data_IF_979416261129
#
_entry.id   IF_979416261129
#
_cell.length_a   1.000
_cell.length_b   1.000
_cell.length_c   1.000
_cell.angle_alpha   90.00
_cell.angle_beta   90.00
_cell.angle_gamma   90.00
#
_symmetry.space_group_name_H-M   'P 1'
#
loop_
_entity.id
_entity.type
_entity.pdbx_description
1 polymer ?
#
# COMPACT_ATOMS: atom_id res chain seq x y z
N UNK A 1 -48.13 1.32 -1.02
CA UNK A 1 -47.51 2.41 -0.88
C UNK A 1 -46.54 2.65 0.00
N UNK A 2 -45.61 3.20 -0.46
CA UNK A 2 -44.14 3.65 -0.15
C UNK A 2 -44.55 4.63 1.54
N UNK A 3 -43.20 4.80 1.68
CA UNK A 3 -43.18 5.84 2.99
C UNK A 3 -42.25 5.23 4.01
N UNK A 4 -40.98 5.78 4.70
CA UNK A 4 -40.10 6.54 4.34
C UNK A 4 -38.83 6.65 5.22
N UNK A 5 -37.43 6.15 5.15
CA UNK A 5 -36.41 6.36 5.42
C UNK A 5 -36.38 7.33 6.74
N UNK A 6 -35.46 6.54 7.90
CA UNK A 6 -34.69 7.72 8.22
C UNK A 6 -32.99 6.96 8.78
N UNK A 7 -32.37 7.48 8.14
CA UNK A 7 -30.94 7.33 7.88
C UNK A 7 -30.17 8.18 9.36
N UNK A 8 -29.23 7.66 10.27
CA UNK A 8 -28.72 8.35 10.79
C UNK A 8 -28.96 8.59 12.76
N UNK A 9 -27.68 8.52 13.11
CA UNK A 9 -27.48 8.98 14.49
C UNK A 9 -27.96 8.70 15.92
N UNK A 10 -28.36 7.42 16.39
CA UNK A 10 -28.91 6.63 17.05
C UNK A 10 -28.14 6.63 18.66
N UNK A 11 -26.79 6.92 18.52
CA UNK A 11 -25.67 6.99 19.67
C UNK A 11 -26.48 7.93 20.90
N UNK A 12 -27.07 8.72 21.02
CA UNK A 12 -27.50 9.67 21.63
C UNK A 12 -29.03 9.12 22.97
N UNK A 13 -29.16 8.31 22.53
CA UNK A 13 -30.57 7.60 22.91
C UNK A 13 -29.62 6.60 24.27
N UNK A 14 -29.82 7.14 25.19
CA UNK A 14 -30.11 6.50 26.97
C UNK A 14 -30.73 5.04 26.62
N UNK A 15 -30.55 4.49 27.02
CA UNK A 15 -31.24 3.08 27.29
C UNK A 15 -32.57 3.13 28.18
N UNK A 16 -33.30 3.48 27.77
CA UNK A 16 -34.93 3.20 28.57
C UNK A 16 -35.20 2.42 28.99
N UNK A 17 -35.40 2.07 30.19
CA UNK A 17 -35.55 0.48 31.02
C UNK A 17 -37.03 0.82 31.92
N UNK A 18 -38.13 -0.39 31.55
CA UNK A 18 -39.02 -0.35 32.77
C UNK A 18 -38.53 -0.72 34.04
N UNK A 19 -38.80 0.17 34.95
CA UNK A 19 -38.33 0.13 36.17
C UNK A 19 -39.42 -0.89 37.02
N UNK A 20 -39.76 -2.21 37.32
CA UNK A 20 -40.23 -2.86 38.40
C UNK A 20 -39.52 -4.03 39.19
N UNK A 21 -39.44 -3.95 40.14
CA UNK A 21 -38.28 -4.74 41.54
C UNK A 21 -37.28 -4.81 41.63
N UNK A 22 -37.07 -3.93 42.81
CA UNK A 22 -36.15 -4.00 43.86
C UNK A 22 -34.74 -4.68 43.61
N UNK A 23 -33.86 -4.78 42.66
CA UNK A 23 -31.91 -4.97 43.00
C UNK A 23 -31.48 -3.83 43.02
N UNK A 24 -31.55 -2.51 42.85
CA UNK A 24 -30.97 -1.79 41.90
C UNK A 24 -29.91 -0.53 42.41
N UNK A 25 -29.56 -0.46 44.02
CA UNK A 25 -28.58 0.41 44.35
C UNK A 25 -27.32 0.37 44.16
N UNK A 26 -26.47 -1.07 44.07
CA UNK A 26 -24.94 -1.31 44.23
C UNK A 26 -25.24 -1.31 42.50
N UNK A 27 -26.12 -1.97 41.88
CA UNK A 27 -26.22 -1.55 40.14
C UNK A 27 -26.18 0.08 40.04
N UNK A 28 -26.65 0.48 40.76
CA UNK A 28 -26.85 1.74 40.22
C UNK A 28 -25.50 2.85 40.59
N UNK A 29 -25.08 2.35 41.73
CA UNK A 29 -23.89 2.81 42.16
C UNK A 29 -22.99 2.64 41.19
N UNK A 30 -22.64 1.05 40.50
CA UNK A 30 -21.49 0.45 39.47
C UNK A 30 -21.55 1.48 38.26
N UNK A 31 -22.66 1.96 38.02
CA UNK A 31 -23.17 2.58 36.42
C UNK A 31 -23.03 3.85 36.56
N UNK A 32 -23.04 4.57 37.53
CA UNK A 32 -22.68 5.88 38.12
C UNK A 32 -21.25 6.21 38.07
N UNK A 33 -20.61 5.37 38.84
CA UNK A 33 -18.87 5.25 38.39
C UNK A 33 -18.43 4.93 37.32
N UNK A 34 -19.05 4.12 36.58
CA UNK A 34 -18.46 3.67 35.16
C UNK A 34 -18.96 5.00 34.20
N UNK A 35 -20.20 5.74 34.41
CA UNK A 35 -20.47 6.60 33.63
C UNK A 35 -19.93 8.15 33.68
N UNK A 36 -19.18 8.31 35.13
CA UNK A 36 -18.53 9.79 35.76
C UNK A 36 -16.92 9.08 35.30
N UNK A 37 -16.38 7.73 34.44
CA UNK A 37 -15.24 7.73 34.08
C UNK A 37 -15.48 8.14 32.83
N UNK A 38 -14.36 8.84 32.53
CA UNK A 38 -13.95 9.41 30.99
C UNK A 38 -13.09 8.94 30.46
N UNK A 39 -14.04 7.92 29.38
CA UNK A 39 -13.14 6.03 28.93
C UNK A 39 -12.81 6.89 27.87
N UNK A 40 -11.38 7.12 28.00
CA UNK A 40 -10.17 7.52 26.48
C UNK A 40 -9.99 6.02 25.84
N UNK A 41 -11.04 5.97 24.80
CA UNK A 41 -10.83 5.11 24.08
C UNK A 41 -9.83 5.31 22.67
N UNK A 42 -8.55 5.21 23.25
CA UNK A 42 -7.87 5.46 22.12
C UNK A 42 -7.41 4.52 20.92
N UNK A 43 -8.69 5.03 19.93
CA UNK A 43 -8.74 4.29 18.26
C UNK A 43 -7.06 3.74 18.17
N UNK A 44 -6.70 3.04 18.77
CA UNK A 44 -5.45 2.00 17.66
C UNK A 44 -6.33 1.74 16.30
N UNK A 45 -6.33 2.41 15.31
CA UNK A 45 -6.29 1.67 14.14
C UNK A 45 -4.91 1.00 13.44
N UNK A 46 -5.25 -0.30 14.26
CA UNK A 46 -4.34 -1.51 14.04
C UNK A 46 -4.95 -2.19 12.76
N UNK A 47 -4.77 -1.76 11.47
CA UNK A 47 -5.31 -2.31 10.30
C UNK A 47 -4.31 -3.82 9.65
N UNK A 48 -4.66 -4.67 9.91
CA UNK A 48 -4.49 -6.00 9.53
C UNK A 48 -4.66 -6.39 8.19
N UNK A 49 -3.62 -6.28 7.31
CA UNK A 49 -2.99 -7.00 5.75
C UNK A 49 -2.73 -8.50 6.19
N UNK A 50 -4.10 -9.31 5.78
CA UNK A 50 -3.74 -10.60 4.84
C UNK A 50 -2.99 -10.48 3.47
N UNK A 51 -1.41 -10.75 3.53
CA UNK A 51 -0.73 -11.04 1.95
C UNK A 51 -0.90 -12.29 1.76
N UNK A 52 -2.04 -12.66 0.88
CA UNK A 52 -2.51 -13.88 0.35
C UNK A 52 -1.30 -15.08 0.33
N UNK A 53 -0.16 -14.60 -0.21
CA UNK A 53 0.99 -15.18 -0.70
C UNK A 53 2.00 -16.01 0.81
N UNK A 54 2.46 -15.16 1.60
CA UNK A 54 3.26 -15.19 2.24
C UNK A 54 2.70 -14.62 3.93
N UNK A 55 2.94 -15.87 5.05
CA UNK A 55 2.27 -16.24 6.41
C UNK A 55 3.24 -15.32 7.04
N UNK A 56 3.43 -14.28 6.97
CA UNK A 56 4.08 -13.36 7.75
C UNK A 56 3.30 -12.11 8.09
N UNK A 57 3.18 -11.88 9.27
CA UNK A 57 1.98 -10.47 9.76
C UNK A 57 3.22 -9.47 9.63
N UNK A 58 3.47 -8.68 9.56
CA UNK A 58 3.78 -7.65 9.65
C UNK A 58 3.28 -6.38 9.90
N UNK A 59 3.46 -6.03 11.29
CA UNK A 59 3.24 -3.98 11.43
C UNK A 59 3.84 -3.01 10.42
N UNK A 60 3.09 -2.49 9.70
CA UNK A 60 3.86 -1.34 8.95
C UNK A 60 4.54 0.05 9.95
N UNK A 61 5.28 0.48 9.65
CA UNK A 61 5.52 1.79 10.49
C UNK A 61 4.78 2.59 10.22
N UNK A 62 4.75 3.78 10.12
CA UNK A 62 3.96 5.64 9.74
C UNK A 62 5.02 5.46 8.42
N UNK A 63 6.08 5.55 8.68
CA UNK A 63 7.04 5.35 7.63
C UNK A 63 6.64 4.70 6.18
N UNK A 64 6.30 3.46 6.43
CA UNK A 64 6.18 2.53 5.56
C UNK A 64 4.57 3.01 4.65
N UNK A 65 3.87 3.45 5.16
CA UNK A 65 2.30 4.16 4.92
C UNK A 65 2.93 5.17 4.11
N UNK A 66 3.16 5.74 4.50
CA UNK A 66 3.54 7.09 3.14
C UNK A 66 3.97 6.88 1.59
N UNK A 67 4.13 5.53 1.93
CA UNK A 67 4.97 5.09 -0.08
C UNK A 67 6.29 5.29 -0.06
N UNK A 68 6.95 6.36 0.94
CA UNK A 68 7.89 6.82 0.50
C UNK A 68 9.17 5.51 1.31
N UNK A 69 9.88 4.84 0.37
CA UNK A 69 10.89 4.31 1.16
C UNK A 69 11.82 4.63 2.13
N UNK A 70 12.14 4.35 3.46
CA UNK A 70 13.06 4.79 4.54
C UNK A 70 14.49 4.66 3.94
N UNK A 71 15.21 5.68 4.52
CA UNK A 71 16.38 6.15 3.75
C UNK A 71 17.01 4.82 3.68
N UNK A 72 17.55 3.66 4.21
CA UNK A 72 18.35 2.75 3.87
C UNK A 72 17.64 1.64 2.50
N UNK A 73 16.19 1.78 2.46
CA UNK A 73 15.86 1.29 0.84
C UNK A 73 15.67 2.16 -0.40
N UNK A 74 16.02 3.95 0.18
CA UNK A 74 16.06 4.24 -1.01
C UNK A 74 17.39 3.84 -1.56
N UNK A 75 18.66 4.37 -0.19
CA UNK A 75 20.10 3.77 -0.76
C UNK A 75 19.97 2.80 -1.63
N UNK A 76 19.87 1.57 -1.31
CA UNK A 76 20.25 0.23 -2.21
C UNK A 76 19.49 0.71 -3.66
N UNK A 77 18.50 0.97 -3.38
CA UNK A 77 17.64 1.30 -4.63
C UNK A 77 18.49 2.17 -5.82
N UNK A 78 19.23 3.11 -5.11
CA UNK A 78 19.84 4.11 -5.92
C UNK A 78 20.80 3.33 -6.42
N UNK A 79 21.91 2.71 -5.48
CA UNK A 79 23.09 1.69 -5.85
C UNK A 79 22.93 1.14 -7.07
N UNK A 80 21.82 -0.42 -7.15
CA UNK A 80 21.36 -1.05 -8.15
C UNK A 80 21.08 -0.32 -8.96
N UNK A 81 20.66 1.05 -9.18
CA UNK A 81 20.12 1.99 -10.50
C UNK A 81 20.91 2.03 -11.11
N UNK A 82 22.01 2.78 -10.09
CA UNK A 82 23.68 3.28 -11.01
C UNK A 82 24.12 2.19 -11.44
N UNK A 83 24.26 0.60 -10.71
CA UNK A 83 25.00 -0.60 -11.28
C UNK A 83 23.94 -0.46 -12.47
N UNK A 84 22.71 -0.69 -13.22
CA UNK A 84 22.25 -1.12 -14.19
C UNK A 84 21.96 0.05 -15.24
N UNK A 85 22.47 0.94 -15.38
CA UNK A 85 22.56 2.74 -16.15
C UNK A 85 23.12 2.39 -16.93
N UNK A 86 23.84 1.23 -17.15
CA UNK A 86 24.73 0.64 -18.26
C UNK A 86 24.10 -0.17 -18.96
N UNK A 87 23.27 -0.96 -18.61
CA UNK A 87 22.23 -2.10 -19.28
C UNK A 87 20.98 -1.33 -20.42
N UNK A 88 20.65 -0.21 -19.68
CA UNK A 88 19.50 0.50 -19.90
C UNK A 88 19.63 2.02 -21.21
N UNK A 89 20.77 0.95 -22.49
CA UNK A 89 21.15 2.02 -23.47
C UNK A 89 20.31 1.56 -24.64
N UNK A 90 19.73 2.81 -25.40
CA UNK A 90 18.76 2.42 -26.62
C UNK A 90 20.32 2.08 -27.34
N UNK A 91 20.31 1.25 -28.47
CA UNK A 91 20.83 0.79 -29.74
C UNK A 91 21.19 1.83 -30.50
N UNK A 92 22.33 2.52 -30.88
CA UNK A 92 22.33 3.19 -31.81
C UNK A 92 22.19 2.97 -33.66
N UNK A 93 22.19 3.41 -34.96
CA UNK A 93 22.38 2.83 -36.00
C UNK A 93 24.08 2.47 -35.94
N UNK A 94 24.49 1.25 -36.72
CA UNK A 94 25.62 0.74 -36.94
C UNK A 94 26.31 1.76 -37.62
N UNK A 95 27.74 1.24 -37.94
CA UNK A 95 28.54 2.74 -38.85
C UNK A 95 28.03 2.33 -40.59
N UNK A 96 27.46 3.19 -41.15
CA UNK A 96 27.10 3.11 -42.84
C UNK A 96 27.99 3.80 -43.26
N UNK A 97 28.91 3.13 -44.69
CA UNK A 97 29.43 3.90 -45.21
C UNK A 97 28.62 4.05 -46.79
N UNK A 98 28.56 4.83 -48.11
CA UNK A 98 27.75 5.14 -49.15
C UNK A 98 28.24 3.89 -50.43
N UNK A 99 29.14 3.04 -49.80
CA UNK A 99 29.84 2.05 -50.44
C UNK A 99 28.82 0.75 -50.27
N UNK A 100 28.25 0.46 -49.23
CA UNK A 100 27.13 -0.29 -48.19
C UNK A 100 25.53 -0.38 -49.42
N UNK A 101 25.74 -1.75 -49.42
CA UNK A 101 24.49 -2.11 -50.37
C UNK A 101 23.37 -2.20 -49.25
N UNK A 102 22.38 -1.94 -49.24
CA UNK A 102 21.08 -1.67 -48.29
C UNK A 102 20.67 -2.77 -47.53
N UNK A 103 21.15 -3.89 -48.62
CA UNK A 103 20.18 -5.44 -47.95
C UNK A 103 21.67 -5.30 -46.95
N UNK A 104 22.72 -5.33 -47.36
CA UNK A 104 24.04 -5.56 -45.66
C UNK A 104 23.93 -4.95 -44.81
N UNK A 105 23.18 -3.56 -45.04
CA UNK A 105 23.35 -2.22 -44.11
C UNK A 105 21.82 -2.86 -42.97
N UNK A 106 20.65 -3.60 -43.57
CA UNK A 106 19.40 -3.59 -42.95
C UNK A 106 19.84 -5.24 -42.05
N UNK A 107 20.98 -6.24 -42.31
CA UNK A 107 21.33 -7.20 -41.60
C UNK A 107 22.24 -7.04 -40.33
N UNK A 108 22.92 -5.62 -40.58
CA UNK A 108 23.81 -5.26 -39.59
C UNK A 108 23.39 -4.63 -38.35
N UNK A 109 21.98 -3.70 -39.13
CA UNK A 109 21.30 -3.44 -37.94
C UNK A 109 20.00 -4.32 -37.03
N UNK A 110 19.54 -5.31 -37.71
CA UNK A 110 18.98 -6.68 -37.19
C UNK A 110 20.43 -6.88 -36.29
N UNK A 111 21.12 -7.42 -36.19
CA UNK A 111 22.06 -8.22 -35.94
C UNK A 111 22.58 -7.55 -34.63
N UNK A 112 22.68 -6.08 -34.92
CA UNK A 112 22.93 -4.93 -33.66
C UNK A 112 21.55 -5.21 -32.69
N UNK A 113 20.74 -4.89 -32.72
CA UNK A 113 19.42 -4.78 -32.59
C UNK A 113 19.69 -6.39 -31.61
N UNK A 114 19.60 -7.27 -32.20
CA UNK A 114 19.57 -8.78 -31.47
C UNK A 114 20.15 -8.51 -30.85
N UNK A 115 21.98 -8.06 -30.59
CA UNK A 115 22.90 -8.12 -29.47
C UNK A 115 22.73 -7.70 -27.82
N UNK A 116 21.94 -6.42 -28.61
CA UNK A 116 21.03 -5.27 -27.50
C UNK A 116 20.12 -6.04 -26.76
N UNK A 117 19.09 -6.77 -27.33
CA UNK A 117 18.33 -7.19 -26.93
C UNK A 117 18.60 -8.48 -25.85
N UNK A 118 19.27 -9.03 -26.14
CA UNK A 118 20.20 -10.39 -25.54
C UNK A 118 20.86 -9.43 -24.24
N UNK A 119 21.73 -8.49 -24.70
CA UNK A 119 22.22 -7.57 -23.23
C UNK A 119 21.23 -7.35 -22.25
N UNK A 120 19.78 -6.86 -22.48
CA UNK A 120 18.86 -6.90 -21.62
C UNK A 120 18.09 -7.99 -20.82
N UNK A 121 18.38 -9.15 -21.60
CA UNK A 121 17.46 -9.88 -20.93
C UNK A 121 18.43 -11.16 -19.80
N UNK A 122 19.78 -10.41 -19.68
CA UNK A 122 21.02 -10.62 -18.78
C UNK A 122 20.49 -10.01 -17.43
#
# INVERSE_FOLDING_TARGET
NKHTTTTNEDFSRLPIRSITEETSLTEFFSIAELANSDFTARKVHRIIYTCSEKKTFRFLSKSDMSGVPSFAPRVQSHLTRVDQQKLLKIPRRPHWSRTMDKDQLNLLEKEEMLTWRRSLAK
#
